data_IF_989233910559
#
_entry.id   IF_989233910559
#
_cell.length_a   1.000
_cell.length_b   1.000
_cell.length_c   1.000
_cell.angle_alpha   90.00
_cell.angle_beta   90.00
_cell.angle_gamma   90.00
#
_symmetry.space_group_name_H-M   'P 1'
#
loop_
_entity.id
_entity.type
_entity.pdbx_description
1 polymer ?
#
# COMPACT_ATOMS: atom_id res chain seq x y z
N UNK A 1 -26.77 -4.34 -18.32
CA UNK A 1 -26.66 -3.35 -18.33
C UNK A 1 -24.80 -3.55 -18.23
N UNK A 2 -23.79 -3.24 -19.25
CA UNK A 2 -22.35 -3.44 -18.99
C UNK A 2 -21.81 -2.25 -18.15
N UNK A 3 -21.15 -2.58 -17.27
CA UNK A 3 -20.09 -1.64 -16.09
C UNK A 3 -18.84 -1.99 -15.95
N UNK A 4 -17.61 -1.18 -16.29
CA UNK A 4 -16.31 -0.77 -15.68
C UNK A 4 -15.87 -0.79 -14.39
N UNK A 5 -15.02 -1.73 -14.30
CA UNK A 5 -14.20 -1.43 -13.51
C UNK A 5 -12.54 -1.24 -13.70
N UNK A 6 -12.38 -0.34 -12.91
CA UNK A 6 -11.32 0.38 -12.97
C UNK A 6 -10.28 0.16 -11.77
N UNK A 7 -9.05 -0.21 -12.32
CA UNK A 7 -8.17 -0.63 -11.50
C UNK A 7 -6.88 0.44 -11.85
N UNK A 8 -6.18 1.46 -10.64
CA UNK A 8 -5.58 1.87 -10.35
C UNK A 8 -4.54 1.61 -9.43
N UNK A 9 -3.20 1.29 -9.63
CA UNK A 9 -2.66 0.54 -8.89
C UNK A 9 -0.50 1.37 -9.00
N UNK A 10 0.00 0.67 -8.15
CA UNK A 10 1.32 0.84 -8.01
C UNK A 10 2.04 -0.38 -7.80
N UNK A 11 3.40 -0.29 -8.37
CA UNK A 11 3.39 -1.87 -8.26
C UNK A 11 5.15 -1.82 -8.04
N UNK A 12 6.02 -2.73 -7.34
CA UNK A 12 6.92 -2.67 -6.90
C UNK A 12 7.67 -1.33 -5.90
N UNK A 13 7.28 -0.59 -5.49
CA UNK A 13 8.07 0.01 -5.29
C UNK A 13 8.54 -0.02 -3.93
N UNK A 14 10.31 0.08 -4.26
CA UNK A 14 11.19 -0.16 -3.53
C UNK A 14 11.39 0.82 -2.21
N UNK A 15 11.45 0.99 -1.10
CA UNK A 15 11.75 1.40 -0.11
C UNK A 15 12.52 0.78 0.79
N UNK A 16 13.69 2.02 1.31
CA UNK A 16 14.42 1.52 2.44
C UNK A 16 13.53 2.22 3.57
N UNK A 17 13.64 1.53 5.24
CA UNK A 17 12.42 1.78 6.16
C UNK A 17 13.02 1.11 7.53
N UNK A 18 12.59 1.35 8.28
CA UNK A 18 13.21 1.31 9.83
C UNK A 18 12.08 0.60 10.55
N UNK A 19 11.10 0.19 9.63
CA UNK A 19 9.67 -1.08 10.74
C UNK A 19 10.32 -2.14 10.82
N UNK A 20 10.24 -2.23 12.26
CA UNK A 20 10.36 -3.61 12.74
C UNK A 20 9.64 -3.68 14.21
N UNK A 21 9.54 -4.97 15.06
CA UNK A 21 9.50 -5.27 15.96
C UNK A 21 10.29 -4.97 17.05
N UNK A 22 11.37 -5.49 16.65
CA UNK A 22 12.92 -5.50 17.69
C UNK A 22 13.48 -4.10 17.31
N UNK A 23 14.09 -3.36 18.32
CA UNK A 23 14.85 -2.31 18.65
C UNK A 23 16.20 -2.51 17.37
N UNK A 24 16.78 -3.69 16.99
CA UNK A 24 17.89 -3.52 15.92
C UNK A 24 17.50 -3.33 14.49
N UNK A 25 16.21 -3.84 14.48
CA UNK A 25 15.39 -3.72 13.03
C UNK A 25 14.93 -2.29 12.75
N UNK A 26 14.68 -1.18 13.30
CA UNK A 26 14.46 -0.04 13.53
C UNK A 26 15.70 1.28 13.65
N UNK A 27 17.12 0.33 14.18
CA UNK A 27 18.12 1.39 13.59
C UNK A 27 18.69 0.62 12.44
N UNK A 28 18.86 -0.36 12.07
CA UNK A 28 19.80 -1.03 10.62
C UNK A 28 18.84 -0.69 9.64
N UNK A 29 17.26 -0.93 9.74
CA UNK A 29 16.34 -0.71 8.71
C UNK A 29 16.54 -2.01 7.93
N UNK A 30 15.79 -1.96 6.55
CA UNK A 30 15.60 -3.16 5.98
C UNK A 30 14.89 -2.59 4.22
N UNK A 31 14.82 -3.19 3.51
CA UNK A 31 14.78 -3.03 2.28
C UNK A 31 13.10 -3.81 1.98
N UNK A 32 12.13 -2.92 1.52
CA UNK A 32 10.72 -3.32 1.93
C UNK A 32 10.15 -3.35 -0.31
N UNK A 33 9.49 -3.49 -0.33
CA UNK A 33 9.01 -3.36 -1.74
C UNK A 33 7.19 -3.69 -1.63
N UNK A 34 6.50 -2.42 -1.87
CA UNK A 34 5.20 -2.03 -1.48
C UNK A 34 4.68 -2.55 -2.92
N UNK A 35 3.39 -2.91 -2.84
CA UNK A 35 2.27 -3.15 -3.85
C UNK A 35 0.91 -2.35 -3.25
N UNK A 36 0.14 -1.23 -3.94
CA UNK A 36 -0.94 -1.14 -3.59
C UNK A 36 -1.64 -0.72 -4.83
N UNK A 37 -2.94 -1.15 -4.60
CA UNK A 37 -4.29 -1.47 -5.89
C UNK A 37 -5.76 -0.95 -5.15
N UNK A 38 -5.99 -0.09 -6.14
CA UNK A 38 -7.41 0.81 -5.77
C UNK A 38 -8.27 0.21 -7.06
N UNK A 39 -9.65 -0.38 -6.60
CA UNK A 39 -11.02 -0.68 -7.45
C UNK A 39 -11.52 -0.01 -7.38
N UNK A 40 -12.50 0.43 -8.31
CA UNK A 40 -13.77 1.76 -8.60
C UNK A 40 -14.48 1.60 -9.55
N UNK A 41 -15.40 2.46 -10.05
CA UNK A 41 -16.51 2.27 -10.82
C UNK A 41 -15.56 3.65 -11.64
N UNK A 42 -15.58 3.76 -12.61
CA UNK A 42 -15.11 5.10 -13.24
C UNK A 42 -16.49 5.98 -13.50
N UNK A 43 -16.11 7.14 -13.17
CA UNK A 43 -17.42 8.04 -13.59
C UNK A 43 -17.57 8.47 -15.08
N UNK A 44 -16.40 8.76 -15.50
CA UNK A 44 -16.14 9.28 -16.88
C UNK A 44 -14.81 9.04 -17.49
N UNK A 45 -14.86 8.81 -19.04
CA UNK A 45 -13.37 8.79 -19.70
C UNK A 45 -13.52 10.17 -20.43
N UNK A 46 -13.04 11.46 -19.69
CA UNK A 46 -12.85 12.83 -20.22
C UNK A 46 -11.65 13.64 -20.08
N UNK A 47 -11.07 12.73 -19.46
CA UNK A 47 -9.71 13.88 -19.21
C UNK A 47 -9.46 13.85 -17.86
N UNK A 48 -10.57 14.37 -17.28
CA UNK A 48 -10.44 14.95 -15.66
C UNK A 48 -10.04 14.10 -14.98
N UNK A 49 -9.28 14.64 -14.10
CA UNK A 49 -8.07 14.36 -13.29
C UNK A 49 -8.59 14.09 -11.99
N UNK A 50 -9.49 14.65 -11.78
CA UNK A 50 -10.28 14.61 -10.35
C UNK A 50 -11.39 13.98 -10.19
N UNK A 51 -12.06 13.28 -11.27
CA UNK A 51 -12.80 11.72 -11.28
C UNK A 51 -11.96 10.38 -11.18
N UNK A 52 -11.45 10.53 -11.51
CA UNK A 52 -9.77 9.43 -10.89
C UNK A 52 -9.38 9.08 -9.73
N UNK A 53 -8.80 8.15 -9.36
CA UNK A 53 -7.76 8.30 -8.60
C UNK A 53 -5.83 8.14 -9.31
N UNK A 54 -5.53 9.36 -8.69
CA UNK A 54 -4.25 9.52 -9.26
C UNK A 54 -3.15 8.94 -8.46
N UNK A 55 -2.37 8.25 -9.15
CA UNK A 55 -1.47 7.40 -8.47
C UNK A 55 -0.39 8.10 -7.81
N UNK A 56 0.08 9.74 -8.32
CA UNK A 56 1.06 10.11 -7.98
C UNK A 56 0.39 10.33 -6.51
N UNK A 57 -0.83 10.58 -5.72
CA UNK A 57 -1.33 10.54 -4.63
C UNK A 57 -1.27 9.25 -3.70
N UNK A 58 -1.24 8.40 -4.23
CA UNK A 58 -0.98 7.15 -3.91
C UNK A 58 0.46 6.99 -3.67
N UNK A 59 1.59 6.83 -4.18
CA UNK A 59 3.00 7.51 -4.27
C UNK A 59 3.22 7.87 -3.16
N UNK A 60 2.73 9.31 -2.72
CA UNK A 60 2.54 9.99 -1.64
C UNK A 60 2.16 9.34 -0.16
N UNK A 61 0.74 8.38 -0.23
CA UNK A 61 1.15 8.16 0.61
C UNK A 61 1.78 6.61 1.32
N UNK A 62 2.04 5.91 -0.02
CA UNK A 62 3.39 4.60 0.53
C UNK A 62 4.43 5.55 1.05
N UNK A 63 4.92 6.69 0.48
CA UNK A 63 6.38 7.00 1.09
C UNK A 63 6.25 7.98 2.23
N UNK A 64 5.14 8.61 3.05
CA UNK A 64 4.95 9.03 4.14
C UNK A 64 4.72 8.09 5.21
N UNK A 65 3.81 6.79 4.51
CA UNK A 65 3.77 5.67 5.81
C UNK A 65 4.93 4.65 6.08
N UNK A 66 5.60 4.60 4.49
CA UNK A 66 6.96 4.18 4.93
C UNK A 66 8.13 4.85 5.97
N UNK A 67 7.83 6.20 6.01
CA UNK A 67 9.10 6.73 6.84
C UNK A 67 8.32 6.63 8.00
N UNK A 68 6.97 6.71 8.25
CA UNK A 68 6.40 6.43 9.88
C UNK A 68 7.04 5.52 10.58
N UNK A 69 7.74 5.06 11.11
CA UNK A 69 8.23 3.73 11.54
C UNK A 69 7.00 3.14 12.40
N UNK A 70 6.76 1.82 12.18
CA UNK A 70 5.81 1.10 13.04
C UNK A 70 6.80 -0.32 13.20
N UNK A 71 6.65 -0.60 14.96
CA UNK A 71 6.70 -2.45 14.68
C UNK A 71 6.36 -3.45 13.96
N UNK A 72 4.71 -3.27 14.06
CA UNK A 72 4.44 -4.37 13.14
C UNK A 72 4.04 -3.56 11.48
N UNK A 73 4.18 -4.68 10.58
CA UNK A 73 4.32 -4.36 9.03
C UNK A 73 2.68 -4.02 8.67
N UNK A 74 1.70 -4.68 9.38
CA UNK A 74 -0.22 -5.00 9.58
C UNK A 74 -0.58 -3.43 9.83
N UNK A 75 0.00 -2.95 10.66
CA UNK A 75 -0.12 -1.38 11.23
C UNK A 75 0.38 -0.57 10.00
N UNK A 76 1.54 -0.61 8.98
CA UNK A 76 1.63 0.02 8.13
C UNK A 76 0.85 -0.08 6.83
N UNK A 77 0.60 -1.25 7.06
CA UNK A 77 -0.99 -1.49 6.18
C UNK A 77 -1.70 -0.57 6.32
N UNK A 78 -2.38 -0.70 7.29
CA UNK A 78 -3.88 -0.43 8.12
C UNK A 78 -3.91 0.90 7.65
N UNK A 79 -2.80 1.89 8.04
CA UNK A 79 -2.37 3.25 8.04
C UNK A 79 -2.75 3.55 6.33
N UNK A 80 -1.50 3.14 5.24
CA UNK A 80 -2.50 3.12 3.80
C UNK A 80 -3.19 3.05 3.30
N UNK A 81 -4.17 2.03 3.64
CA UNK A 81 -5.47 1.96 3.85
C UNK A 81 -6.25 2.92 3.91
N UNK A 82 -6.73 3.04 5.29
CA UNK A 82 -7.31 3.93 5.40
C UNK A 82 -6.67 5.73 5.00
N UNK A 83 -5.67 5.87 4.63
CA UNK A 83 -5.26 7.32 3.93
C UNK A 83 -5.82 7.23 2.90
N UNK A 84 -5.85 5.88 1.92
CA UNK A 84 -6.25 5.67 0.48
C UNK A 84 -7.93 5.98 0.56
N UNK A 85 -8.52 5.58 1.66
CA UNK A 85 -10.32 5.46 1.85
C UNK A 85 -10.80 6.42 1.83
N UNK A 86 -9.68 7.55 3.05
CA UNK A 86 -10.05 8.79 3.22
C UNK A 86 -10.06 10.03 1.97
N UNK A 87 -8.75 9.61 1.40
CA UNK A 87 -8.45 10.65 -0.03
C UNK A 87 -9.87 10.39 -1.09
N UNK A 88 -10.15 8.98 -1.40
CA UNK A 88 -10.96 8.16 -2.55
C UNK A 88 -12.11 7.54 -1.83
N UNK A 89 -12.88 8.20 -1.24
CA UNK A 89 -13.88 7.10 -0.30
C UNK A 89 -15.10 6.62 -1.10
N UNK A 90 -14.77 6.90 -2.87
CA UNK A 90 -15.72 6.38 -3.79
C UNK A 90 -15.32 4.90 -4.22
N UNK A 91 -13.98 4.51 -3.26
CA UNK A 91 -12.92 3.16 -3.88
C UNK A 91 -14.35 1.95 -3.70
N UNK A 92 -14.07 1.07 -4.31
CA UNK A 92 -14.87 -0.14 -3.88
C UNK A 92 -13.66 -1.27 -3.01
N UNK A 93 -12.55 -1.33 -3.97
CA UNK A 93 -11.45 -2.55 -3.00
C UNK A 93 -10.13 -1.59 -2.75
N UNK A 94 -9.36 -2.08 -2.06
CA UNK A 94 -8.15 -1.01 -2.17
C UNK A 94 -7.33 -2.59 -1.33
N UNK A 95 -6.09 -3.08 -2.11
CA UNK A 95 -4.88 -3.95 -1.60
C UNK A 95 -4.07 -3.24 -1.37
N UNK A 96 -3.18 -3.75 -0.37
CA UNK A 96 -2.06 -3.01 -0.02
C UNK A 96 -1.06 -4.71 0.36
N UNK A 97 0.32 -4.71 -0.33
CA UNK A 97 1.06 -6.35 0.40
C UNK A 97 2.19 -5.36 0.37
N UNK A 98 3.18 -5.94 1.49
CA UNK A 98 4.65 -5.72 1.67
C UNK A 98 5.78 -6.46 1.72
N UNK A 99 6.32 -6.58 1.22
CA UNK A 99 7.67 -8.01 1.39
C UNK A 99 8.77 -6.88 1.79
N UNK A 100 9.38 -8.08 2.81
CA UNK A 100 10.20 -7.10 3.33
C UNK A 100 11.39 -8.69 2.77
N UNK A 101 12.43 -7.84 2.44
CA UNK A 101 13.68 -8.30 1.85
C UNK A 101 14.73 -9.02 2.83
N UNK A 102 15.14 -10.52 2.76
CA UNK A 102 16.03 -10.80 3.44
C UNK A 102 15.80 -10.62 5.38
N UNK A 103 14.65 -10.59 5.61
CA UNK A 103 14.17 -10.82 6.91
C UNK A 103 15.13 -11.85 7.93
N UNK A 104 15.36 -10.85 9.25
CA UNK A 104 16.18 -11.57 10.21
C UNK A 104 15.81 -12.43 11.00
N UNK A 105 16.04 -13.60 10.55
CA UNK A 105 15.26 -15.08 10.81
C UNK A 105 16.36 -16.20 10.32
N UNK A 106 16.07 -17.49 10.99
CA UNK A 106 17.15 -18.39 10.79
C UNK A 106 17.02 -18.89 9.48
N UNK A 107 17.48 -19.70 8.82
CA UNK A 107 17.12 -20.15 7.26
C UNK A 107 17.54 -19.16 6.40
N UNK A 108 17.52 -19.50 4.82
CA UNK A 108 17.62 -18.47 4.00
C UNK A 108 16.12 -18.23 3.05
N UNK A 109 15.40 -17.05 4.09
CA UNK A 109 14.52 -16.94 3.50
C UNK A 109 14.56 -15.70 2.72
N UNK A 110 13.87 -15.47 1.52
CA UNK A 110 14.19 -14.43 0.37
C UNK A 110 13.40 -13.23 0.74
N UNK A 111 11.95 -13.69 1.25
CA UNK A 111 11.22 -12.28 1.93
C UNK A 111 10.18 -12.75 2.57
N UNK A 112 9.85 -12.15 3.57
CA UNK A 112 8.24 -12.22 4.59
C UNK A 112 7.25 -11.15 3.74
N UNK A 113 6.06 -11.20 3.89
CA UNK A 113 4.92 -10.61 3.08
C UNK A 113 4.11 -10.59 3.91
N UNK A 114 2.99 -10.06 3.78
CA UNK A 114 1.88 -9.94 4.55
C UNK A 114 1.40 -8.52 3.27
N UNK A 115 -0.60 -8.88 3.52
CA UNK A 115 -1.37 -8.39 2.57
C UNK A 115 -2.43 -7.72 3.31
N UNK A 116 -2.88 -6.96 3.22
CA UNK A 116 -4.32 -6.24 3.29
C UNK A 116 -5.31 -5.84 2.76
N UNK A 117 -6.70 -6.45 2.71
CA UNK A 117 -7.55 -6.24 1.90
C UNK A 117 -8.97 -5.22 2.23
N UNK A 118 -9.38 -4.18 1.80
CA UNK A 118 -10.67 -3.42 2.21
C UNK A 118 -11.50 -3.63 1.12
N UNK A 119 -12.67 -4.18 1.31
CA UNK A 119 -14.12 -3.68 0.53
C UNK A 119 -14.99 -3.16 1.28
N UNK A 120 -15.51 -1.88 0.56
CA UNK A 120 -16.10 -0.94 0.81
C UNK A 120 -17.99 -1.73 1.10
N UNK A 121 -17.82 -1.57 2.14
CA UNK A 121 -19.89 -1.86 2.43
C UNK A 121 -20.57 -1.47 1.77
N UNK A 122 -20.44 -1.04 0.72
CA UNK A 122 -21.89 -0.79 -0.27
C UNK A 122 -22.54 -1.63 -0.85
#
# INVERSE_FOLDING_TARGET
MSQFKQTVALKDVKCFALHGYYPEEQLIGNHFVVDLETEFTPQAFDDQLAKTVNYEHLNTIVQDEMKNTQKLLETVLNNIISKVIALYPFVDHVTVSLKKLNPPMPGQVGHSFVKLSYTSAK
#
